data_IF_983567165197
#
_entry.id   IF_983567165197
#
_cell.length_a   1.000
_cell.length_b   1.000
_cell.length_c   1.000
_cell.angle_alpha   90.00
_cell.angle_beta   90.00
_cell.angle_gamma   90.00
#
_symmetry.space_group_name_H-M   'P 1'
#
loop_
_entity.id
_entity.type
_entity.pdbx_description
1 polymer ?
#
# COMPACT_ATOMS: atom_id res chain seq x y z
N UNK A 1 -21.00 -25.71 -3.74
CA UNK A 1 -21.16 -24.07 -3.32
C UNK A 1 -20.08 -23.68 -2.55
N UNK A 2 -19.38 -23.71 -1.16
CA UNK A 2 -18.45 -23.09 -0.66
C UNK A 2 -16.85 -23.39 -1.34
N UNK A 3 -16.50 -24.49 -2.07
CA UNK A 3 -15.13 -24.20 -2.33
C UNK A 3 -14.88 -23.75 -3.55
N UNK A 4 -15.78 -23.44 -4.62
CA UNK A 4 -15.91 -22.77 -5.67
C UNK A 4 -16.83 -21.40 -6.12
N UNK A 5 -17.14 -20.87 -4.82
CA UNK A 5 -18.29 -19.75 -4.89
C UNK A 5 -17.61 -18.86 -3.45
N UNK A 6 -18.15 -19.61 -2.59
CA UNK A 6 -18.07 -18.44 -1.19
C UNK A 6 -16.62 -18.42 -1.23
N UNK A 7 -15.76 -19.51 -0.86
CA UNK A 7 -14.14 -18.97 -0.28
C UNK A 7 -13.60 -18.04 -1.63
N UNK A 8 -13.86 -18.47 -2.68
CA UNK A 8 -12.95 -17.37 -3.68
C UNK A 8 -13.95 -16.43 -3.85
N UNK A 9 -15.03 -15.66 -3.42
CA UNK A 9 -15.44 -14.82 -3.58
C UNK A 9 -15.56 -13.72 -2.87
N UNK A 10 -15.14 -14.54 -1.52
CA UNK A 10 -14.68 -14.22 0.01
C UNK A 10 -13.11 -13.86 -0.17
N UNK A 11 -12.19 -14.05 -0.75
CA UNK A 11 -10.98 -14.03 -1.15
C UNK A 11 -10.91 -13.02 -2.17
N UNK A 12 -11.55 -12.57 -2.96
CA UNK A 12 -11.73 -11.43 -4.40
C UNK A 12 -12.25 -10.58 -3.70
N UNK A 13 -12.85 -10.19 -2.74
CA UNK A 13 -13.31 -9.20 -1.68
C UNK A 13 -12.53 -8.67 -1.21
N UNK A 14 -11.92 -9.58 0.01
CA UNK A 14 -10.83 -9.41 0.38
C UNK A 14 -9.45 -8.23 -0.35
N UNK A 15 -8.86 -9.24 -1.67
CA UNK A 15 -7.93 -8.68 -2.52
C UNK A 15 -8.38 -7.65 -2.94
N UNK A 16 -9.74 -6.77 -3.15
CA UNK A 16 -9.99 -5.72 -3.78
C UNK A 16 -10.07 -4.77 -2.84
N UNK A 17 -10.16 -5.03 -1.46
CA UNK A 17 -10.23 -4.32 -0.58
C UNK A 17 -8.84 -3.77 0.00
N UNK A 18 -7.82 -4.82 -0.25
CA UNK A 18 -6.14 -4.39 -0.39
C UNK A 18 -6.18 -3.08 -1.25
N UNK A 19 -6.44 -3.58 -2.58
CA UNK A 19 -6.08 -2.58 -3.74
C UNK A 19 -6.93 -1.36 -3.44
N UNK A 20 -7.70 -1.54 -2.89
CA UNK A 20 -8.40 0.26 -2.58
C UNK A 20 -7.69 0.93 -1.65
N UNK A 21 -7.36 0.04 -0.62
CA UNK A 21 -6.24 1.08 0.39
C UNK A 21 -4.87 1.00 -0.10
N UNK A 22 -4.49 0.26 -0.78
CA UNK A 22 -3.00 1.05 -1.68
C UNK A 22 -3.21 1.64 -2.65
N UNK A 23 -4.24 1.90 -3.22
CA UNK A 23 -4.55 3.22 -4.23
C UNK A 23 -4.49 4.54 -3.61
N UNK A 24 -5.47 4.50 -2.37
CA UNK A 24 -5.81 5.52 -1.56
C UNK A 24 -4.63 5.78 -1.07
N UNK A 25 -3.19 5.20 -0.37
CA UNK A 25 -2.50 5.71 -0.50
C UNK A 25 -1.42 6.18 -1.10
N UNK A 26 -1.45 6.10 -2.33
CA UNK A 26 -0.81 6.16 -3.79
C UNK A 26 -1.31 7.79 -3.98
N UNK A 27 -3.02 7.72 -3.88
CA UNK A 27 -3.32 9.44 -4.48
C UNK A 27 -3.04 10.20 -3.32
N UNK A 28 -3.06 9.89 -1.65
CA UNK A 28 -2.37 11.01 -0.60
C UNK A 28 -0.84 11.09 -1.06
N UNK A 29 -0.27 10.37 -1.50
CA UNK A 29 1.28 10.42 -1.72
C UNK A 29 1.63 11.22 -2.96
N UNK A 30 0.46 11.41 -4.16
CA UNK A 30 0.36 11.90 -5.32
C UNK A 30 -0.31 13.82 -4.49
N UNK A 31 -1.04 13.53 -3.66
CA UNK A 31 -1.47 14.81 -3.56
C UNK A 31 -0.45 16.05 -2.37
N UNK A 32 0.39 14.65 -1.60
CA UNK A 32 1.60 15.46 -0.99
C UNK A 32 2.72 15.66 -1.92
N UNK A 33 3.22 15.27 -3.21
CA UNK A 33 3.73 15.88 -4.29
C UNK A 33 3.38 16.60 -4.60
N UNK A 34 2.53 17.10 -5.57
CA UNK A 34 1.50 18.23 -5.87
C UNK A 34 1.34 19.84 -4.88
N UNK A 35 1.45 19.37 -3.84
CA UNK A 35 1.74 20.34 -2.56
C UNK A 35 2.80 20.77 -2.80
N UNK A 36 3.80 19.81 -2.67
CA UNK A 36 5.50 20.45 -3.16
C UNK A 36 5.62 21.06 -3.90
N UNK A 37 5.46 21.05 -5.22
CA UNK A 37 5.28 21.20 -6.72
C UNK A 37 4.75 23.06 -6.00
N UNK A 38 3.30 23.00 -5.16
CA UNK A 38 3.10 24.93 -5.36
C UNK A 38 3.14 25.56 -4.17
N UNK A 39 4.17 24.84 -2.81
CA UNK A 39 4.79 25.23 -2.06
C UNK A 39 6.59 26.09 -2.53
N UNK A 40 7.05 24.68 -3.52
CA UNK A 40 7.75 25.71 -4.04
C UNK A 40 7.97 26.44 -5.29
N UNK A 41 6.70 27.09 -5.64
CA UNK A 41 5.97 28.17 -6.55
C UNK A 41 5.69 28.05 -7.76
N UNK A 42 5.81 25.90 -8.02
CA UNK A 42 5.25 25.99 -9.23
C UNK A 42 4.02 25.89 -9.16
N UNK A 43 3.14 26.89 -10.64
CA UNK A 43 1.86 27.31 -11.24
C UNK A 43 2.20 26.05 -12.67
N UNK A 44 0.27 25.78 -11.99
CA UNK A 44 -0.49 25.14 -13.15
C UNK A 44 -0.68 25.94 -14.73
N UNK A 45 0.10 25.61 -16.16
CA UNK A 45 -0.12 26.22 -17.28
C UNK A 45 -1.81 26.49 -17.61
N UNK A 46 -2.54 24.95 -16.97
CA UNK A 46 -3.30 24.37 -17.18
C UNK A 46 -4.44 24.09 -15.95
N UNK A 47 -5.60 25.24 -15.73
CA UNK A 47 -6.49 24.97 -14.85
C UNK A 47 -7.06 24.23 -14.62
N UNK A 48 -7.39 23.78 -16.13
CA UNK A 48 -8.48 22.60 -15.92
C UNK A 48 -7.49 21.02 -15.46
N UNK A 49 -6.87 20.84 -15.14
CA UNK A 49 -6.04 20.05 -14.49
C UNK A 49 -5.49 19.92 -13.54
N UNK A 50 -5.84 21.22 -12.49
CA UNK A 50 -6.30 20.69 -11.20
C UNK A 50 -7.07 19.98 -10.26
N UNK A 51 -7.04 19.23 -9.73
CA UNK A 51 -7.44 18.12 -8.98
C UNK A 51 -7.77 18.79 -8.17
N UNK A 52 -8.96 18.23 -6.91
CA UNK A 52 -9.39 18.63 -5.46
C UNK A 52 -8.77 17.13 -4.66
N UNK A 53 -7.69 18.20 -3.87
CA UNK A 53 -7.03 16.69 -2.72
C UNK A 53 -7.74 15.55 -2.30
N UNK A 54 -7.57 13.99 -2.57
CA UNK A 54 -8.14 12.94 -2.27
C UNK A 54 -8.80 12.96 -0.64
N UNK A 55 -9.98 12.80 -0.23
CA UNK A 55 -10.05 12.30 0.85
C UNK A 55 -10.99 11.29 0.95
N UNK A 56 -10.79 9.70 1.17
CA UNK A 56 -11.38 8.82 1.53
C UNK A 56 -12.54 8.45 1.86
N UNK A 57 -13.22 8.86 2.87
CA UNK A 57 -14.50 8.75 3.38
C UNK A 57 -15.38 9.66 2.36
N UNK A 58 -14.92 10.59 1.89
CA UNK A 58 -15.69 11.78 1.06
C UNK A 58 -16.09 11.07 -0.41
N UNK A 59 -15.26 10.65 -0.59
CA UNK A 59 -14.93 9.32 -1.75
C UNK A 59 -15.87 8.18 -1.64
N UNK A 60 -16.28 7.47 -0.35
CA UNK A 60 -16.63 6.45 0.08
C UNK A 60 -18.18 6.48 0.25
N UNK A 61 -18.52 7.97 0.52
CA UNK A 61 -19.80 8.45 0.80
C UNK A 61 -20.62 8.66 -0.32
N UNK A 62 -19.82 9.30 -1.32
CA UNK A 62 -20.41 9.58 -2.61
C UNK A 62 -20.40 7.79 -3.48
N UNK A 63 -19.37 7.52 -3.41
CA UNK A 63 -19.44 5.73 -4.35
C UNK A 63 -20.45 5.42 -3.67
N UNK A 64 -20.51 5.26 -2.75
CA UNK A 64 -21.87 4.45 -2.19
C UNK A 64 -23.42 5.26 -2.22
N UNK A 65 -23.65 6.46 -2.37
CA UNK A 65 -24.70 7.16 -2.70
C UNK A 65 -24.85 6.89 -4.24
N UNK A 66 -23.92 6.99 -5.18
CA UNK A 66 -24.40 7.13 -6.82
C UNK A 66 -23.45 6.41 -7.47
N UNK A 67 -23.03 5.37 -6.88
CA UNK A 67 -22.49 4.09 -7.84
C UNK A 67 -22.86 3.34 -7.51
N UNK A 68 -22.68 2.60 -6.11
CA UNK A 68 -22.97 1.20 -5.67
C UNK A 68 -24.15 0.51 -6.06
N UNK A 69 -25.26 1.25 -6.09
CA UNK A 69 -26.76 0.54 -6.84
C UNK A 69 -26.11 0.33 -8.16
N UNK A 70 -25.85 0.18 -9.20
CA UNK A 70 -25.07 0.22 -10.66
C UNK A 70 -23.87 -1.07 -10.40
N UNK A 71 -22.93 -0.46 -9.44
CA UNK A 71 -21.93 -1.11 -9.37
C UNK A 71 -21.81 -2.81 -8.98
N UNK A 72 -23.05 -2.70 -7.74
CA UNK A 72 -23.38 -4.52 -7.15
C UNK A 72 -24.40 -4.75 -7.75
N UNK A 73 -24.93 -4.41 -9.00
CA UNK A 73 -26.30 -5.52 -10.12
C UNK A 73 -25.86 -6.24 -10.15
N UNK A 74 -26.08 -7.33 -10.26
CA UNK A 74 -25.28 -8.90 -10.13
C UNK A 74 -25.83 -9.13 -12.01
N UNK A 75 -26.98 -8.83 -12.10
CA UNK A 75 -27.80 -9.06 -13.53
C UNK A 75 -27.68 -10.53 -13.88
N UNK A 76 -27.16 -10.90 -14.51
CA UNK A 76 -27.02 -12.46 -15.30
C UNK A 76 -25.63 -12.79 -15.37
N UNK A 77 -24.71 -12.33 -14.41
CA UNK A 77 -23.10 -12.68 -13.98
C UNK A 77 -22.06 -12.26 -15.51
N UNK A 78 -22.47 -11.80 -16.31
CA UNK A 78 -21.88 -11.32 -17.49
C UNK A 78 -20.79 -10.60 -17.06
N UNK A 79 -20.56 -9.40 -16.58
CA UNK A 79 -20.19 -8.53 -15.83
C UNK A 79 -19.06 -9.19 -14.85
N UNK A 80 -18.99 -10.07 -13.73
CA UNK A 80 -17.93 -11.19 -13.33
C UNK A 80 -17.32 -11.28 -14.23
N UNK A 81 -17.70 -12.53 -15.14
CA UNK A 81 -16.90 -13.37 -16.34
C UNK A 81 -15.92 -12.41 -17.30
N UNK A 82 -16.57 -11.22 -17.27
CA UNK A 82 -15.50 -10.25 -18.16
C UNK A 82 -14.54 -9.19 -17.58
N UNK A 83 -14.58 -9.37 -15.58
CA UNK A 83 -14.13 -8.15 -14.89
C UNK A 83 -13.57 -8.57 -13.87
N UNK A 84 -14.04 -9.88 -14.02
CA UNK A 84 -13.37 -10.51 -12.15
C UNK A 84 -12.60 -11.90 -12.61
N UNK A 85 -12.94 -12.48 -13.53
CA UNK A 85 -12.62 -13.83 -13.93
C UNK A 85 -10.93 -13.77 -13.57
N UNK A 86 -10.49 -13.26 -13.58
CA UNK A 86 -8.67 -13.31 -13.85
C UNK A 86 -8.38 -13.53 -12.47
N UNK A 87 -8.89 -12.48 -11.40
CA UNK A 87 -8.59 -12.11 -10.40
C UNK A 87 -9.42 -13.41 -9.24
N UNK A 88 -10.44 -14.12 -9.70
CA UNK A 88 -10.98 -15.22 -9.45
C UNK A 88 -9.95 -16.65 -9.72
N UNK A 89 -9.67 -16.52 -10.88
CA UNK A 89 -8.73 -17.55 -11.39
C UNK A 89 -7.37 -17.62 -10.00
N UNK A 90 -6.68 -16.22 -10.06
CA UNK A 90 -6.01 -16.03 -9.46
C UNK A 90 -5.98 -16.76 -7.74
N UNK A 91 -7.04 -16.22 -7.53
CA UNK A 91 -7.28 -16.39 -5.69
C UNK A 91 -7.85 -17.70 -5.61
N UNK A 92 -8.47 -18.51 -6.68
CA UNK A 92 -9.20 -20.13 -6.20
C UNK A 92 -7.17 -20.60 -6.19
N UNK A 93 -6.68 -20.48 -7.26
CA UNK A 93 -5.16 -20.99 -7.59
C UNK A 93 -4.37 -21.05 -6.45
N UNK A 94 -4.20 -19.56 -6.04
CA UNK A 94 -3.94 -19.61 -4.45
C UNK A 94 -4.01 -20.33 -3.29
N UNK A 95 -5.16 -20.43 -3.01
CA UNK A 95 -6.31 -21.18 -2.30
C UNK A 95 -5.78 -22.18 -2.50
N UNK A 96 -5.54 -23.53 -3.13
CA UNK A 96 -5.18 -24.17 -3.35
C UNK A 96 -4.08 -24.68 -3.27
N UNK A 97 -2.80 -23.77 -3.62
CA UNK A 97 -1.53 -23.73 -3.18
C UNK A 97 -1.98 -23.67 -1.68
N UNK A 98 -2.04 -22.91 -1.08
CA UNK A 98 -1.76 -23.15 0.29
C UNK A 98 -2.40 -23.87 1.10
N UNK A 99 -3.54 -24.43 0.80
CA UNK A 99 -4.11 -25.92 1.30
C UNK A 99 -3.18 -27.01 1.05
N UNK A 100 -2.44 -27.17 0.05
CA UNK A 100 -1.67 -28.48 -0.24
C UNK A 100 0.03 -27.89 0.24
N UNK A 101 0.18 -26.95 0.99
CA UNK A 101 1.15 -26.32 1.18
C UNK A 101 0.96 -26.60 3.18
N UNK A 102 -0.20 -26.58 3.40
CA UNK A 102 -0.58 -27.14 4.67
C UNK A 102 -0.50 -28.62 5.05
N UNK A 103 -0.78 -29.84 4.09
CA UNK A 103 -0.54 -30.78 4.02
C UNK A 103 0.25 -31.17 4.11
N UNK A 104 1.21 -30.60 2.88
CA UNK A 104 2.45 -31.37 3.10
C UNK A 104 3.28 -31.35 3.93
N UNK A 105 3.26 -30.17 5.05
CA UNK A 105 3.94 -29.67 6.28
C UNK A 105 3.17 -30.82 7.48
N UNK A 106 2.36 -31.38 7.37
CA UNK A 106 1.81 -32.34 8.08
C UNK A 106 2.58 -33.50 8.15
N UNK A 107 3.39 -34.35 7.44
CA UNK A 107 3.72 -35.72 7.43
C UNK A 107 5.23 -36.33 8.18
N UNK A 108 5.48 -34.88 8.66
CA UNK A 108 7.22 -35.02 9.70
C UNK A 108 6.93 -34.98 11.16
N UNK A 109 5.89 -35.98 11.37
CA UNK A 109 6.10 -36.68 13.02
C UNK A 109 5.38 -38.21 13.48
N UNK A 110 6.41 -38.72 12.87
CA UNK A 110 5.86 -40.33 12.93
C UNK A 110 7.47 -40.79 13.52
N UNK A 111 7.58 -40.45 15.21
CA UNK A 111 8.47 -41.38 15.63
C UNK A 111 8.59 -40.57 17.37
N UNK A 112 8.00 -41.40 18.40
CA UNK A 112 9.01 -41.44 18.98
C UNK A 112 7.90 -41.39 20.67
N UNK A 113 7.64 -41.98 21.69
CA UNK A 113 7.79 -41.87 23.08
C UNK A 113 7.12 -41.32 23.94
N UNK A 114 5.76 -41.72 24.48
CA UNK A 114 5.27 -41.76 26.23
C UNK A 114 5.47 -40.74 26.84
N UNK A 115 3.93 -40.46 27.04
CA UNK A 115 3.21 -39.66 28.45
C UNK A 115 4.06 -39.77 29.52
N UNK A 116 3.22 -39.47 30.32
CA UNK A 116 2.28 -38.42 31.15
C UNK A 116 2.63 -36.99 31.79
N UNK A 117 1.43 -36.36 32.24
CA UNK A 117 0.47 -35.46 33.04
C UNK A 117 2.05 -34.37 34.27
N UNK A 118 1.70 -33.35 33.67
CA UNK A 118 1.58 -32.33 35.11
C UNK A 118 0.80 -30.94 34.96
N UNK A 119 0.21 -31.04 36.03
CA UNK A 119 -0.88 -29.70 36.23
C UNK A 119 -0.55 -29.06 36.43
N UNK A 120 -0.29 -27.67 36.84
CA UNK A 120 -1.13 -27.06 37.97
C UNK A 120 -0.67 -25.43 37.53
N UNK A 121 -1.81 -24.29 37.61
CA UNK A 121 -1.83 -23.06 38.14
C UNK A 121 -1.38 -21.93 37.00
N UNK A 122 -2.46 -21.58 37.25
CA UNK A 122 -2.97 -19.83 37.25
C UNK A 122 -2.30 -19.13 36.62
N UNK A 123 -2.92 -17.68 36.15
CA UNK A 123 -1.87 -16.61 35.49
C UNK A 123 -2.00 -15.23 36.70
N UNK A 124 -1.26 -14.29 36.29
CA UNK A 124 -0.83 -12.94 37.42
C UNK A 124 -0.83 -11.82 35.94
N UNK A 125 -0.85 -10.72 36.25
CA UNK A 125 -1.10 -9.91 34.85
C UNK A 125 -0.66 -8.56 35.92
N UNK A 126 0.09 -7.35 35.55
CA UNK A 126 0.70 -6.99 35.01
C UNK A 126 1.64 -5.57 35.86
N UNK A 127 2.97 -4.94 35.31
CA UNK A 127 3.39 -3.83 36.42
C UNK A 127 4.31 -3.31 35.13
N UNK A 128 3.73 -1.82 34.71
CA UNK A 128 4.50 -0.86 34.11
C UNK A 128 5.53 0.17 35.10
N UNK A 129 6.51 0.70 34.64
CA UNK A 129 7.24 1.45 34.81
C UNK A 129 7.77 1.94 33.48
N UNK A 130 7.57 3.41 32.89
CA UNK A 130 7.86 4.43 33.17
C UNK A 130 9.49 4.87 31.69
N UNK A 131 9.33 5.38 30.72
CA UNK A 131 10.11 6.49 30.01
C UNK A 131 11.97 6.44 30.88
N UNK A 132 12.53 6.38 29.67
CA UNK A 132 13.26 7.59 29.69
C UNK A 132 13.53 8.01 28.28
N UNK A 133 13.69 9.12 28.00
CA UNK A 133 14.12 10.15 26.48
C UNK A 133 15.70 10.72 26.32
N UNK A 134 16.29 10.41 25.38
CA UNK A 134 17.81 11.13 25.26
C UNK A 134 17.79 11.72 23.97
N UNK A 135 17.91 12.75 24.09
CA UNK A 135 18.45 14.02 22.70
C UNK A 135 19.67 14.19 22.99
N UNK A 136 20.48 14.86 21.80
CA UNK A 136 21.41 15.04 21.73
C UNK A 136 21.54 16.51 21.00
N UNK A 137 22.08 17.46 22.31
CA UNK A 137 22.26 19.05 21.99
C UNK A 137 23.39 19.28 20.89
N UNK A 138 23.17 20.81 20.29
CA UNK A 138 23.75 21.50 19.69
C UNK A 138 25.30 22.30 19.86
N UNK A 139 25.92 22.58 18.74
CA UNK A 139 26.65 23.80 18.29
C UNK A 139 27.95 24.15 19.77
N UNK A 140 29.35 24.80 18.98
CA UNK A 140 29.52 25.89 17.93
C UNK A 140 30.65 25.70 17.19
N UNK A 141 31.18 26.06 15.90
CA UNK A 141 31.78 27.40 15.75
C UNK A 141 33.62 27.05 15.44
N UNK A 142 33.94 27.41 13.97
CA UNK A 142 34.95 28.34 13.66
C UNK A 142 36.57 27.61 13.15
N UNK A 143 36.41 27.69 11.63
CA UNK A 143 37.37 28.40 10.69
C UNK A 143 39.30 28.06 10.39
N UNK A 144 39.32 27.46 9.26
CA UNK A 144 40.19 28.42 8.49
C UNK A 144 40.86 27.79 6.97
N UNK A 145 40.96 28.22 6.20
CA UNK A 145 41.23 27.81 4.53
C UNK A 145 42.04 27.00 4.31
N UNK A 146 43.37 27.53 2.80
CA UNK A 146 42.33 27.86 1.37
C UNK A 146 42.91 27.18 0.44
N UNK A 147 42.22 27.71 -0.79
CA UNK A 147 42.83 27.73 -2.45
C UNK A 147 42.39 25.98 -2.83
N UNK A 148 42.06 25.79 -3.68
CA UNK A 148 42.46 25.57 -5.27
C UNK A 148 40.66 26.54 -6.40
N UNK A 149 41.28 27.24 -6.87
CA UNK A 149 39.77 27.88 -8.33
C UNK A 149 40.14 26.80 -9.09
N UNK A 150 39.02 26.12 -9.33
CA UNK A 150 39.15 25.04 -10.94
C UNK A 150 38.34 25.97 -11.45
N UNK A 151 38.71 26.12 -12.75
CA UNK A 151 38.94 26.93 -14.63
C UNK A 151 38.00 26.54 -15.54
N UNK A 152 36.68 26.89 -14.97
CA UNK A 152 35.44 26.83 -15.59
C UNK A 152 35.47 27.11 -17.65
N UNK A 153 35.87 26.21 -18.02
CA UNK A 153 35.56 26.33 -19.72
C UNK A 153 34.60 26.88 -20.10
N UNK A 154 34.10 28.01 -20.46
CA UNK A 154 33.34 28.41 -21.53
C UNK A 154 32.57 27.10 -22.57
N UNK A 155 31.79 26.67 -22.63
CA UNK A 155 31.08 25.73 -23.79
C UNK A 155 29.80 26.82 -24.20
N UNK A 156 29.85 27.04 -25.72
CA UNK A 156 28.61 28.16 -26.32
C UNK A 156 27.36 26.91 -26.10
N UNK A 157 27.05 28.25 -25.45
CA UNK A 157 25.08 27.32 -25.70
C UNK A 157 24.81 27.45 -27.04
N UNK A 158 23.92 26.23 -27.53
CA UNK A 158 23.02 26.01 -28.62
C UNK A 158 21.60 25.88 -28.21
N UNK A 159 20.92 26.76 -28.60
CA UNK A 159 19.23 27.03 -28.36
C UNK A 159 18.48 25.86 -28.66
N UNK A 160 17.94 24.96 -27.48
CA UNK A 160 17.01 24.05 -27.61
C UNK A 160 16.14 24.42 -29.09
N UNK A 161 15.89 24.05 -30.00
CA UNK A 161 14.58 24.08 -30.94
C UNK A 161 13.60 23.43 -30.23
N UNK A 162 12.05 23.94 -29.90
CA UNK A 162 11.34 23.29 -29.10
C UNK A 162 10.62 22.13 -30.37
N UNK A 163 9.94 21.01 -28.63
CA UNK A 163 9.56 19.49 -29.21
C UNK A 163 8.03 20.04 -29.51
N UNK A 164 7.72 21.07 -30.01
CA UNK A 164 6.84 21.10 -31.09
C UNK A 164 6.54 22.01 -32.46
N UNK A 165 6.47 20.90 -33.44
CA UNK A 165 6.27 20.97 -34.89
C UNK A 165 5.03 20.48 -35.13
#
# INVERSE_FOLDING_TARGET
VSQHLIHPLMGVSLALQSHVRELAALLRMKDLEIQAYQESGAVLSRSRLKTEPFEENSFLEQFMAEKLPEACAVGDGKPFAMSLQSLYVAVTKQQIQARQAHKDSGETQASSSTSPRGTDNQPEEPVSLSSTLSEPEYEPVAASGPMHRARLVKSKRKKPRGLFS
#
